data_IF_811654872947
#
_entry.id   IF_811654872947
#
_cell.length_a   1.000
_cell.length_b   1.000
_cell.length_c   1.000
_cell.angle_alpha   90.00
_cell.angle_beta   90.00
_cell.angle_gamma   90.00
#
_symmetry.space_group_name_H-M   'P 1'
#
loop_
_entity.id
_entity.type
_entity.pdbx_description
1 polymer ?
#
# COMPACT_ATOMS: atom_id res chain seq x y z
N UNK A 1 13.04 -17.64 -28.68
CA UNK A 1 12.47 -18.59 -28.10
C UNK A 1 12.79 -19.98 -27.53
N UNK A 2 13.31 -19.77 -26.09
CA UNK A 2 13.87 -21.01 -25.33
C UNK A 2 12.49 -21.69 -24.97
N UNK A 3 12.95 -23.16 -25.77
CA UNK A 3 11.49 -23.87 -25.21
C UNK A 3 12.26 -24.05 -24.12
N UNK A 4 12.11 -23.81 -22.79
CA UNK A 4 12.29 -24.05 -21.08
C UNK A 4 10.71 -24.81 -21.01
N UNK A 5 11.16 -26.48 -20.84
CA UNK A 5 10.07 -27.33 -19.83
C UNK A 5 8.77 -26.21 -19.19
N UNK A 6 7.26 -25.98 -19.37
CA UNK A 6 6.83 -25.31 -18.37
C UNK A 6 6.79 -26.50 -17.44
N UNK A 7 7.14 -25.73 -16.12
CA UNK A 7 7.04 -26.14 -14.84
C UNK A 7 5.79 -26.99 -14.28
N UNK A 8 5.78 -27.80 -13.40
CA UNK A 8 4.96 -28.32 -12.64
C UNK A 8 4.22 -27.18 -11.76
N UNK A 9 4.21 -26.04 -11.60
CA UNK A 9 3.80 -25.28 -10.57
C UNK A 9 3.35 -24.27 -11.93
N UNK A 10 4.08 -23.90 -13.26
CA UNK A 10 3.13 -23.08 -14.27
C UNK A 10 2.07 -23.70 -14.64
N UNK A 11 1.99 -24.62 -14.74
CA UNK A 11 1.26 -25.79 -15.06
C UNK A 11 -0.69 -25.84 -14.21
N UNK A 12 -0.02 -25.49 -13.19
CA UNK A 12 -1.29 -25.36 -11.93
C UNK A 12 -1.15 -23.97 -12.02
N UNK A 13 -0.50 -23.43 -12.32
CA UNK A 13 -1.16 -21.57 -12.20
C UNK A 13 -2.04 -21.55 -13.22
N UNK A 14 -1.72 -22.06 -14.51
CA UNK A 14 -2.23 -21.78 -15.49
C UNK A 14 -3.82 -22.34 -15.37
N UNK A 15 -3.54 -23.84 -14.97
CA UNK A 15 -5.23 -24.28 -14.76
C UNK A 15 -5.89 -23.99 -13.59
N UNK A 16 -5.52 -22.74 -12.83
CA UNK A 16 -6.17 -22.08 -11.68
C UNK A 16 -7.11 -20.83 -11.98
N UNK A 17 -5.72 -20.21 -12.95
CA UNK A 17 -6.43 -19.37 -14.33
C UNK A 17 -7.45 -19.30 -15.19
N UNK A 18 -7.55 -20.97 -15.43
CA UNK A 18 -8.37 -21.03 -16.15
C UNK A 18 -9.92 -21.47 -15.25
N UNK A 19 -9.64 -21.90 -14.52
CA UNK A 19 -10.81 -22.01 -13.33
C UNK A 19 -11.34 -21.05 -12.71
N UNK A 20 -10.44 -19.93 -12.85
CA UNK A 20 -11.05 -18.53 -12.27
C UNK A 20 -11.63 -17.81 -13.82
N UNK A 21 -12.07 -17.97 -14.79
CA UNK A 21 -12.47 -16.99 -15.52
C UNK A 21 -14.06 -17.80 -15.87
N UNK A 22 -14.53 -18.47 -14.79
CA UNK A 22 -15.62 -18.49 -14.65
C UNK A 22 -16.26 -17.97 -13.23
N UNK A 23 -15.62 -16.70 -12.61
CA UNK A 23 -16.04 -15.77 -11.66
C UNK A 23 -15.74 -14.58 -12.36
N UNK A 24 -14.33 -14.03 -13.15
CA UNK A 24 -14.15 -12.82 -13.93
C UNK A 24 -13.22 -13.01 -15.13
N UNK A 25 -13.06 -11.97 -15.40
CA UNK A 25 -12.34 -12.16 -16.69
C UNK A 25 -10.89 -11.82 -16.53
N UNK A 26 -10.45 -11.64 -17.41
CA UNK A 26 -8.36 -11.36 -17.02
C UNK A 26 -8.76 -9.77 -16.32
N UNK A 27 -7.96 -9.20 -15.39
CA UNK A 27 -7.34 -7.80 -15.56
C UNK A 27 -6.90 -7.33 -16.14
N UNK A 28 -7.39 -5.67 -16.61
CA UNK A 28 -6.36 -5.31 -17.61
C UNK A 28 -4.86 -5.28 -17.41
N UNK A 29 -4.75 -5.52 -18.37
CA UNK A 29 -3.06 -5.09 -18.70
C UNK A 29 -2.64 -3.89 -19.41
N UNK A 30 -2.53 -2.36 -18.97
CA UNK A 30 -2.89 -1.17 -19.60
C UNK A 30 -1.17 -0.35 -20.07
N UNK A 31 -1.16 0.01 -21.05
CA UNK A 31 0.26 0.73 -21.49
C UNK A 31 -0.26 2.20 -20.90
N UNK A 32 0.47 2.65 -20.23
CA UNK A 32 0.87 4.16 -19.75
C UNK A 32 1.59 4.82 -20.56
N UNK A 33 1.13 5.78 -20.91
CA UNK A 33 1.40 6.85 -21.89
C UNK A 33 2.83 7.87 -21.24
N UNK A 34 1.83 8.35 -20.23
CA UNK A 34 2.48 9.28 -18.87
C UNK A 34 3.61 8.43 -18.52
N UNK A 35 3.74 7.46 -17.80
CA UNK A 35 4.79 7.01 -17.10
C UNK A 35 5.96 7.01 -17.68
N UNK A 36 5.39 6.05 -19.17
CA UNK A 36 6.34 5.84 -20.39
C UNK A 36 7.06 7.19 -20.69
N UNK A 37 6.62 8.65 -21.06
CA UNK A 37 7.43 9.50 -21.18
C UNK A 37 8.39 10.03 -20.04
N UNK A 38 7.86 9.91 -18.97
CA UNK A 38 8.79 10.16 -17.71
C UNK A 38 9.94 9.38 -17.21
N UNK A 39 9.49 7.82 -17.98
CA UNK A 39 10.58 7.10 -17.57
C UNK A 39 12.24 6.75 -19.01
N UNK A 40 11.40 6.86 -20.12
CA UNK A 40 11.83 6.17 -21.11
C UNK A 40 12.12 4.56 -21.33
N UNK A 41 10.57 3.99 -20.63
CA UNK A 41 10.60 2.81 -20.72
C UNK A 41 9.28 2.38 -20.94
N UNK A 42 8.86 1.44 -21.47
CA UNK A 42 7.66 0.98 -21.91
C UNK A 42 6.90 0.52 -20.81
N UNK A 43 5.99 1.42 -20.19
CA UNK A 43 5.71 0.77 -18.79
C UNK A 43 4.09 0.54 -18.76
N UNK A 44 3.74 -0.61 -18.66
CA UNK A 44 2.83 -1.15 -18.62
C UNK A 44 1.80 -1.57 -16.64
N UNK A 45 0.63 -1.42 -17.16
CA UNK A 45 -0.58 -1.13 -15.39
C UNK A 45 -0.57 -2.49 -15.70
N UNK A 46 -0.69 -3.71 -14.60
CA UNK A 46 -1.79 -4.34 -14.51
C UNK A 46 -2.41 -4.50 -13.37
N UNK A 47 -3.47 -3.80 -14.08
CA UNK A 47 -4.64 -3.32 -13.02
C UNK A 47 -5.40 -4.37 -12.23
N UNK A 48 -4.89 -4.87 -10.95
CA UNK A 48 -5.85 -5.61 -10.12
C UNK A 48 -6.68 -4.93 -9.17
N UNK A 49 -6.36 -3.86 -9.06
CA UNK A 49 -7.24 -2.88 -8.51
C UNK A 49 -8.96 -3.28 -9.46
N UNK A 50 -8.77 -3.42 -10.53
CA UNK A 50 -10.21 -3.48 -11.23
C UNK A 50 -10.78 -4.89 -11.15
N UNK A 51 -10.18 -5.73 -10.31
CA UNK A 51 -10.94 -6.86 -10.35
C UNK A 51 -11.71 -6.72 -9.14
N UNK A 52 -13.15 -8.02 -9.58
CA UNK A 52 -14.00 -7.90 -8.57
C UNK A 52 -14.43 -7.08 -7.50
N UNK A 53 -13.34 -7.33 -6.45
CA UNK A 53 -13.03 -6.65 -4.88
C UNK A 53 -12.11 -5.84 -4.83
N UNK A 54 -11.73 -5.29 -5.92
CA UNK A 54 -10.87 -4.03 -6.29
C UNK A 54 -8.74 -4.89 -5.49
N UNK A 55 -8.62 -5.66 -5.77
CA UNK A 55 -7.23 -6.18 -5.37
C UNK A 55 -7.53 -7.84 -5.95
N UNK A 56 -6.01 -7.89 -5.99
CA UNK A 56 -5.87 -9.28 -6.48
C UNK A 56 -6.08 -10.75 -5.23
N UNK A 57 -6.02 -10.00 -3.97
CA UNK A 57 -6.63 -10.93 -3.07
C UNK A 57 -7.42 -12.23 -3.55
N UNK A 58 -8.37 -11.87 -4.32
CA UNK A 58 -9.77 -12.40 -4.76
C UNK A 58 -9.04 -13.85 -5.36
N UNK A 59 -7.31 -14.50 -6.19
CA UNK A 59 -7.11 -15.11 -6.98
C UNK A 59 -6.65 -15.92 -5.76
N UNK A 60 -5.89 -15.65 -4.93
CA UNK A 60 -5.36 -16.45 -3.81
C UNK A 60 -6.59 -17.33 -3.14
N UNK A 61 -7.47 -16.44 -2.66
CA UNK A 61 -8.85 -17.01 -1.91
C UNK A 61 -9.73 -18.25 -2.97
N UNK A 62 -9.97 -17.61 -4.14
CA UNK A 62 -10.45 -18.59 -5.57
C UNK A 62 -9.89 -20.15 -5.19
N UNK A 63 -8.44 -19.93 -5.60
CA UNK A 63 -7.96 -21.52 -5.93
C UNK A 63 -7.47 -21.82 -4.41
N UNK A 64 -7.22 -21.25 -3.41
CA UNK A 64 -7.17 -21.72 -1.94
C UNK A 64 -8.63 -22.35 -1.53
N UNK A 65 -9.88 -22.06 -1.76
CA UNK A 65 -11.05 -22.84 -1.31
C UNK A 65 -11.48 -23.46 -2.39
N UNK A 66 -11.43 -23.42 -3.96
CA UNK A 66 -11.65 -24.40 -4.73
C UNK A 66 -11.11 -25.73 -4.18
N UNK A 67 -9.49 -25.92 -3.71
CA UNK A 67 -8.90 -26.99 -3.64
C UNK A 67 -9.76 -27.51 -1.86
N UNK A 68 -10.34 -26.91 -1.21
CA UNK A 68 -10.67 -27.44 -0.33
C UNK A 68 -12.62 -27.65 -0.39
N UNK A 69 -13.12 -28.39 -1.12
CA UNK A 69 -14.62 -28.33 -2.05
C UNK A 69 -15.43 -29.01 -0.75
N UNK A 70 -14.94 -29.31 0.51
CA UNK A 70 -15.98 -30.33 1.41
C UNK A 70 -15.57 -29.49 2.85
N UNK A 71 -14.88 -28.68 2.91
CA UNK A 71 -14.77 -27.97 4.31
C UNK A 71 -15.68 -27.50 4.25
N UNK A 72 -16.42 -27.69 5.60
CA UNK A 72 -17.90 -27.11 6.22
C UNK A 72 -17.80 -25.64 6.33
N UNK A 73 -17.09 -24.86 7.06
CA UNK A 73 -16.55 -23.70 6.73
C UNK A 73 -15.22 -23.12 6.40
N UNK A 74 -15.14 -21.60 5.46
CA UNK A 74 -13.81 -21.29 5.55
C UNK A 74 -13.34 -19.77 6.93
N UNK A 75 -12.17 -19.77 7.41
CA UNK A 75 -12.00 -18.84 8.21
C UNK A 75 -10.77 -17.89 7.96
N UNK A 76 -10.68 -17.02 8.00
CA UNK A 76 -9.76 -16.14 8.07
C UNK A 76 -9.79 -15.22 9.08
N UNK A 77 -8.66 -14.06 9.08
CA UNK A 77 -8.29 -13.26 10.05
C UNK A 77 -8.10 -11.67 8.82
N UNK A 78 -8.32 -10.75 9.01
CA UNK A 78 -8.27 -9.72 7.87
C UNK A 78 -9.41 -8.70 8.02
N UNK A 79 -8.54 -7.28 7.96
CA UNK A 79 -10.18 -6.31 8.14
C UNK A 79 -9.85 -5.41 6.81
N UNK A 80 -8.96 -6.32 5.64
CA UNK A 80 -8.49 -5.53 4.61
C UNK A 80 -9.18 -6.67 2.88
N UNK A 81 -7.63 -6.73 1.86
CA UNK A 81 -8.35 -7.03 0.73
C UNK A 81 -8.39 -8.84 0.51
N UNK A 82 -8.25 -8.92 1.62
CA UNK A 82 -8.07 -10.63 1.76
C UNK A 82 -9.39 -10.80 2.42
N UNK A 83 -9.40 -10.13 3.39
CA UNK A 83 -10.83 -10.33 4.06
C UNK A 83 -12.32 -10.34 3.03
N UNK A 84 -12.16 -9.34 1.83
CA UNK A 84 -13.28 -8.74 1.25
C UNK A 84 -13.05 -10.04 -0.56
N UNK A 85 -11.53 -10.71 -0.33
CA UNK A 85 -11.76 -11.80 -1.12
C UNK A 85 -12.40 -13.11 -0.60
N UNK A 86 -12.02 -13.54 0.73
CA UNK A 86 -12.54 -14.55 0.88
C UNK A 86 -14.13 -14.57 1.20
N UNK A 87 -14.50 -13.36 1.15
CA UNK A 87 -16.06 -12.82 1.23
C UNK A 87 -17.25 -13.42 0.39
N UNK A 88 -16.29 -12.78 -0.67
CA UNK A 88 -16.76 -12.93 -1.83
C UNK A 88 -16.81 -14.30 -2.58
N UNK A 89 -15.43 -14.47 -2.28
CA UNK A 89 -15.92 -16.31 -2.43
C UNK A 89 -16.67 -17.01 -1.73
N UNK A 90 -16.86 -16.78 -0.30
CA UNK A 90 -17.91 -17.84 0.22
C UNK A 90 -18.96 -17.39 -0.38
N UNK A 91 -19.68 -16.25 -0.49
CA UNK A 91 -20.73 -15.81 -1.37
C UNK A 91 -20.86 -16.86 -3.10
N UNK A 92 -19.42 -16.72 -3.80
CA UNK A 92 -19.77 -17.62 -5.22
C UNK A 92 -19.78 -19.09 -4.87
N UNK A 93 -19.14 -19.95 -3.94
CA UNK A 93 -19.19 -20.89 -4.02
C UNK A 93 -20.21 -21.50 -2.85
N UNK A 94 -21.44 -20.54 -2.52
CA UNK A 94 -22.57 -21.31 -1.73
C UNK A 94 -21.61 -22.06 -0.39
N UNK A 95 -21.03 -20.95 -0.09
CA UNK A 95 -20.16 -21.66 1.29
C UNK A 95 -20.05 -20.48 2.47
N UNK A 96 -20.65 -21.35 3.65
CA UNK A 96 -20.07 -20.29 4.94
C UNK A 96 -18.77 -19.89 5.11
N UNK A 97 -18.91 -18.92 5.41
CA UNK A 97 -17.60 -18.23 5.92
C UNK A 97 -17.49 -17.29 7.01
N UNK A 98 -16.90 -17.47 8.13
CA UNK A 98 -16.63 -16.31 9.21
C UNK A 98 -14.74 -15.57 9.14
N UNK A 99 -15.11 -14.32 9.43
CA UNK A 99 -13.75 -13.46 8.98
C UNK A 99 -13.83 -12.58 10.32
N UNK A 100 -12.61 -12.85 10.93
CA UNK A 100 -12.20 -12.57 12.02
C UNK A 100 -11.65 -11.05 11.73
N UNK A 101 -12.14 -10.00 12.92
CA UNK A 101 -11.39 -8.41 12.51
C UNK A 101 -11.47 -7.82 14.03
N UNK A 102 -9.95 -7.19 13.92
CA UNK A 102 -10.01 -6.28 15.29
C UNK A 102 -11.08 -5.27 15.21
N UNK A 103 -11.87 -5.32 16.98
CA UNK A 103 -12.42 -4.04 17.35
C UNK A 103 -12.73 -2.56 16.72
N UNK A 104 -11.28 -2.23 16.49
CA UNK A 104 -10.66 -1.02 15.93
C UNK A 104 -10.88 -1.15 14.20
N UNK A 105 -11.64 -2.03 13.91
CA UNK A 105 -11.45 -2.06 11.86
C UNK A 105 -12.59 -1.23 11.81
N UNK A 106 -11.94 0.28 10.99
CA UNK A 106 -12.99 1.19 10.38
C UNK A 106 -14.46 0.80 10.07
N UNK A 107 -15.64 1.18 10.11
CA UNK A 107 -16.64 0.63 9.19
C UNK A 107 -17.08 0.49 7.90
N UNK A 108 -16.02 1.27 7.32
CA UNK A 108 -15.94 1.37 5.78
C UNK A 108 -15.93 -0.10 5.36
N UNK A 109 -14.27 -0.69 6.43
CA UNK A 109 -14.02 -2.00 5.65
C UNK A 109 -14.90 -3.18 6.14
N UNK A 110 -15.67 -2.97 6.88
CA UNK A 110 -16.68 -3.66 7.77
C UNK A 110 -17.81 -3.86 6.77
N UNK A 111 -18.53 -3.09 6.29
CA UNK A 111 -19.68 -2.39 5.62
C UNK A 111 -19.11 -3.15 4.21
N UNK A 112 -17.93 -2.89 3.68
CA UNK A 112 -17.38 -3.32 2.33
C UNK A 112 -17.31 -4.95 2.33
N UNK A 113 -16.08 -5.25 3.27
CA UNK A 113 -16.63 -6.98 3.58
C UNK A 113 -18.33 -7.76 3.42
N UNK A 114 -19.05 -7.07 4.27
CA UNK A 114 -20.33 -7.24 3.93
C UNK A 114 -21.36 -7.49 2.61
N UNK A 115 -20.80 -6.47 1.92
CA UNK A 115 -21.55 -6.03 0.62
C UNK A 115 -20.89 -7.35 -0.30
N UNK A 116 -19.59 -7.79 -0.12
CA UNK A 116 -19.28 -8.70 -1.02
C UNK A 116 -19.72 -10.00 -0.65
N UNK A 117 -19.75 -10.36 0.58
CA UNK A 117 -19.80 -11.73 1.38
C UNK A 117 -21.30 -12.15 1.02
N UNK A 118 -22.29 -11.15 1.68
CA UNK A 118 -23.77 -10.87 2.20
C UNK A 118 -24.31 -11.91 3.03
N UNK A 119 -25.01 -13.09 3.16
CA UNK A 119 -25.89 -14.03 3.77
C UNK A 119 -24.66 -14.89 4.07
N UNK A 120 -23.29 -15.09 3.10
CA UNK A 120 -21.85 -15.88 3.28
C UNK A 120 -21.49 -16.51 4.16
N UNK A 121 -21.76 -14.62 5.05
CA UNK A 121 -20.22 -14.41 6.32
C UNK A 121 -20.71 -14.00 7.15
N UNK A 122 -20.26 -14.69 8.37
CA UNK A 122 -20.33 -13.64 9.36
C UNK A 122 -19.03 -13.02 9.60
N UNK A 123 -19.06 -11.68 10.15
CA UNK A 123 -17.82 -10.85 11.00
C UNK A 123 -18.18 -10.68 12.26
N UNK A 124 -16.91 -11.62 12.78
CA UNK A 124 -16.53 -11.06 14.28
C UNK A 124 -15.24 -10.43 14.58
N UNK A 125 -15.55 -9.11 15.41
CA UNK A 125 -15.09 -8.52 16.25
C UNK A 125 -14.24 -9.04 17.16
N UNK A 126 -12.96 -9.19 17.23
CA UNK A 126 -12.29 -9.25 18.53
C UNK A 126 -10.72 -8.73 18.39
N UNK A 127 -10.19 -8.57 19.43
CA UNK A 127 -9.17 -8.34 20.40
C UNK A 127 -9.15 -6.60 19.92
N UNK A 128 -7.99 -6.11 20.28
CA UNK A 128 -7.51 -4.42 19.74
C UNK A 128 -6.56 -4.72 18.54
N UNK A 129 -5.65 -5.90 18.76
CA UNK A 129 -4.67 -5.83 17.67
C UNK A 129 -4.99 -7.32 16.84
N UNK A 130 -4.33 -7.02 15.45
CA UNK A 130 -4.24 -8.38 14.49
C UNK A 130 -3.98 -9.45 14.97
N UNK A 131 -2.53 -9.56 16.32
CA UNK A 131 -2.46 -10.76 16.44
C UNK A 131 -3.75 -11.52 17.46
N UNK A 132 -4.03 -10.95 18.43
CA UNK A 132 -5.31 -11.63 19.23
C UNK A 132 -6.44 -12.04 17.99
N UNK A 133 -7.17 -11.34 17.26
CA UNK A 133 -7.75 -11.58 16.25
C UNK A 133 -7.26 -12.59 15.61
N UNK A 134 -6.18 -13.07 14.95
CA UNK A 134 -5.46 -13.93 14.12
C UNK A 134 -5.78 -15.58 15.35
N UNK A 135 -5.41 -15.55 16.32
CA UNK A 135 -5.34 -16.48 17.68
C UNK A 135 -6.80 -16.75 17.53
N UNK A 136 -7.65 -15.86 17.83
CA UNK A 136 -9.03 -16.29 18.16
C UNK A 136 -9.93 -16.93 16.84
N UNK A 137 -9.43 -16.50 15.27
CA UNK A 137 -9.99 -16.94 14.42
C UNK A 137 -9.34 -18.27 14.08
N UNK A 138 -7.77 -18.81 14.24
CA UNK A 138 -7.56 -20.13 14.59
C UNK A 138 -8.11 -20.90 15.32
N UNK A 139 -8.22 -20.53 16.75
CA UNK A 139 -8.89 -21.30 17.71
C UNK A 139 -10.13 -21.65 17.43
N UNK A 140 -11.10 -20.99 16.75
CA UNK A 140 -12.10 -21.36 16.44
C UNK A 140 -12.55 -21.89 15.24
N UNK A 141 -11.15 -21.73 13.76
CA UNK A 141 -11.06 -23.00 12.84
C UNK A 141 -10.84 -24.11 13.41
N UNK A 142 -10.07 -24.84 14.76
CA UNK A 142 -9.98 -25.48 14.88
C UNK A 142 -11.31 -26.41 15.52
N UNK A 143 -11.53 -26.03 16.20
CA UNK A 143 -12.81 -26.45 16.91
C UNK A 143 -14.39 -26.60 15.94
N UNK A 144 -13.96 -25.57 14.91
CA UNK A 144 -15.47 -26.17 14.16
C UNK A 144 -15.04 -27.20 12.58
N UNK A 145 -13.70 -27.64 12.69
CA UNK A 145 -13.14 -28.24 11.95
C UNK A 145 -13.06 -27.71 10.41
N UNK A 146 -13.11 -26.21 10.05
CA UNK A 146 -12.97 -25.50 9.11
C UNK A 146 -11.64 -25.79 8.42
N UNK A 147 -11.80 -24.82 7.33
CA UNK A 147 -10.46 -24.76 6.52
C UNK A 147 -10.16 -23.19 6.79
N UNK A 148 -8.74 -22.55 7.23
CA UNK A 148 -8.33 -21.37 7.49
C UNK A 148 -7.60 -21.12 6.51
N UNK A 149 -8.24 -19.83 5.96
CA UNK A 149 -7.41 -19.20 4.91
C UNK A 149 -6.56 -17.90 4.97
N UNK A 150 -5.32 -18.43 5.04
CA UNK A 150 -3.95 -17.26 5.59
C UNK A 150 -4.20 -16.20 4.27
N UNK A 151 -3.75 -15.00 4.18
CA UNK A 151 -3.94 -14.04 3.49
C UNK A 151 -2.89 -14.11 2.59
N UNK A 152 -1.42 -14.90 2.50
CA UNK A 152 -0.41 -15.28 1.79
C UNK A 152 0.42 -16.51 1.98
N UNK A 153 0.78 -16.90 3.31
CA UNK A 153 1.36 -17.83 3.67
C UNK A 153 1.09 -19.13 3.33
N UNK A 154 0.55 -20.03 2.35
CA UNK A 154 -0.26 -20.85 1.87
C UNK A 154 0.27 -21.20 0.55
N UNK A 155 0.88 -22.45 0.03
CA UNK A 155 1.10 -23.09 -1.28
C UNK A 155 0.00 -22.31 -2.39
N UNK A 156 -1.40 -22.59 -1.97
CA UNK A 156 -2.46 -22.75 -2.73
C UNK A 156 -2.92 -21.46 -2.79
N UNK A 157 -2.45 -20.37 -2.16
CA UNK A 157 -2.68 -18.76 -2.29
C UNK A 157 -1.43 -18.49 -3.01
N UNK A 158 -0.34 -19.03 -3.00
CA UNK A 158 0.38 -18.18 -3.79
C UNK A 158 0.36 -18.78 -4.84
N UNK A 159 -0.08 -20.38 -5.54
CA UNK A 159 -0.39 -20.42 -6.79
C UNK A 159 -1.74 -20.12 -7.58
N UNK A 160 -2.39 -19.29 -6.24
CA UNK A 160 -3.63 -18.51 -7.03
C UNK A 160 -3.43 -17.45 -7.45
N UNK A 161 -2.25 -16.66 -6.88
CA UNK A 161 -1.57 -15.50 -6.76
C UNK A 161 -0.76 -15.20 -8.42
N UNK A 162 -0.18 -16.31 -8.39
CA UNK A 162 0.81 -16.78 -9.70
C UNK A 162 -0.47 -16.22 -11.26
N UNK A 163 -1.68 -16.28 -11.19
CA UNK A 163 -2.42 -16.18 -12.17
C UNK A 163 -2.21 -14.34 -12.74
N UNK A 164 -1.69 -13.93 -11.84
CA UNK A 164 -1.34 -12.86 -12.73
C UNK A 164 -0.37 -12.85 -13.54
N UNK A 165 0.79 -13.58 -13.31
CA UNK A 165 1.77 -13.46 -14.43
C UNK A 165 1.25 -14.09 -15.76
N UNK A 166 0.74 -15.52 -15.24
CA UNK A 166 -0.30 -16.37 -16.71
C UNK A 166 -0.99 -15.19 -17.15
N UNK A 167 -1.78 -14.05 -16.63
CA UNK A 167 -2.38 -13.24 -17.52
C UNK A 167 -1.58 -12.02 -18.31
N UNK A 168 0.07 -11.94 -17.80
CA UNK A 168 0.28 -10.87 -18.19
C UNK A 168 0.96 -12.02 -19.52
N UNK A 169 1.43 -12.61 -19.77
CA UNK A 169 2.54 -13.60 -19.78
C UNK A 169 1.16 -13.83 -21.86
N UNK A 170 0.08 -14.16 -21.31
CA UNK A 170 -0.96 -14.56 -22.14
C UNK A 170 -1.13 -13.10 -23.06
N UNK A 171 -1.26 -11.95 -22.37
CA UNK A 171 -1.25 -10.57 -22.94
C UNK A 171 -0.16 -10.07 -24.01
N UNK A 172 0.67 -9.98 -23.65
CA UNK A 172 2.25 -9.28 -23.70
C UNK A 172 3.57 -10.54 -24.41
N UNK A 173 3.04 -11.78 -23.51
CA UNK A 173 4.44 -12.40 -23.33
C UNK A 173 5.33 -12.39 -22.29
N UNK A 174 6.83 -12.63 -22.18
CA UNK A 174 7.34 -12.13 -20.94
C UNK A 174 7.82 -10.94 -21.06
N UNK A 175 7.93 -10.09 -20.05
CA UNK A 175 8.44 -8.64 -20.06
C UNK A 175 9.73 -8.31 -19.73
N UNK A 176 10.37 -7.62 -19.52
CA UNK A 176 12.00 -7.67 -19.76
C UNK A 176 11.98 -7.35 -17.78
N UNK A 177 11.27 -6.48 -17.07
CA UNK A 177 11.14 -6.30 -15.90
C UNK A 177 9.86 -6.33 -15.17
N UNK A 178 9.28 -6.91 -14.12
CA UNK A 178 8.24 -6.62 -13.04
C UNK A 178 8.54 -5.86 -11.76
N UNK A 179 7.95 -4.94 -11.79
CA UNK A 179 7.90 -3.98 -10.40
C UNK A 179 6.42 -4.47 -9.80
N UNK A 180 6.50 -5.04 -8.40
CA UNK A 180 5.25 -5.59 -7.83
C UNK A 180 5.50 -5.15 -6.28
N UNK A 181 4.60 -4.93 -5.34
CA UNK A 181 4.48 -4.60 -4.14
C UNK A 181 4.62 -6.12 -3.22
N UNK A 182 5.34 -5.84 -2.18
CA UNK A 182 5.69 -7.13 -1.22
C UNK A 182 4.95 -6.41 -0.05
N UNK A 183 3.71 -7.32 0.84
CA UNK A 183 3.81 -7.80 2.28
C UNK A 183 4.11 -8.55 2.68
N UNK A 184 2.86 -9.54 2.57
CA UNK A 184 3.63 -10.88 2.83
C UNK A 184 4.39 -11.36 2.33
N UNK A 185 4.33 -11.47 0.70
CA UNK A 185 5.39 -12.11 -0.04
C UNK A 185 4.17 -13.11 -1.34
N UNK A 186 3.31 -13.49 -0.92
CA UNK A 186 2.41 -13.77 -1.57
C UNK A 186 2.18 -14.13 -3.25
N UNK A 187 1.89 -12.51 -3.64
CA UNK A 187 1.81 -12.22 -4.76
C UNK A 187 3.59 -12.20 -5.36
N UNK A 188 4.50 -11.83 -4.73
CA UNK A 188 5.82 -12.17 -5.17
C UNK A 188 6.18 -13.26 -5.60
N UNK A 189 6.03 -14.32 -4.89
CA UNK A 189 6.41 -15.56 -4.50
C UNK A 189 5.57 -16.60 -5.90
N UNK A 190 4.50 -15.97 -5.70
CA UNK A 190 3.41 -16.32 -7.08
C UNK A 190 4.19 -15.81 -8.53
N UNK A 191 4.13 -14.97 -8.75
CA UNK A 191 5.09 -14.37 -9.89
C UNK A 191 6.51 -15.03 -9.95
N UNK A 192 7.33 -14.90 -8.89
CA UNK A 192 8.74 -15.51 -9.26
C UNK A 192 8.56 -17.14 -9.73
N UNK A 193 7.33 -17.72 -9.15
CA UNK A 193 7.24 -19.11 -9.33
C UNK A 193 6.99 -19.91 -10.50
N UNK A 194 6.01 -18.78 -10.68
CA UNK A 194 5.40 -18.72 -12.18
C UNK A 194 6.63 -18.60 -13.42
N UNK A 195 7.74 -17.05 -13.54
CA UNK A 195 8.47 -17.16 -14.54
C UNK A 195 9.70 -16.94 -14.69
N UNK A 196 9.72 -17.90 -13.34
CA UNK A 196 11.31 -18.32 -12.66
C UNK A 196 12.45 -17.13 -13.06
N UNK A 197 13.47 -17.53 -13.45
CA UNK A 197 14.39 -16.35 -13.91
C UNK A 197 14.33 -15.66 -15.25
N UNK A 198 12.90 -15.52 -16.02
CA UNK A 198 13.11 -14.56 -16.64
C UNK A 198 12.75 -13.46 -16.80
N UNK A 199 11.96 -12.88 -16.00
CA UNK A 199 11.72 -11.08 -16.17
C UNK A 199 13.32 -10.49 -14.75
N UNK A 200 13.69 -9.64 -14.84
CA UNK A 200 14.06 -9.07 -13.81
C UNK A 200 13.28 -8.62 -13.13
N UNK A 201 13.23 -8.91 -11.37
CA UNK A 201 12.34 -7.71 -11.15
C UNK A 201 12.76 -7.28 -9.84
N UNK A 202 11.82 -5.99 -9.33
CA UNK A 202 12.15 -5.11 -8.21
C UNK A 202 10.74 -4.92 -7.32
N UNK A 203 11.60 -5.94 -6.00
CA UNK A 203 10.25 -6.38 -5.06
C UNK A 203 10.27 -4.73 -4.04
N UNK A 204 9.07 -4.65 -3.84
CA UNK A 204 8.79 -2.89 -3.14
C UNK A 204 8.17 -2.83 -2.29
N UNK A 205 8.65 -2.60 -0.67
CA UNK A 205 7.68 -2.44 0.11
C UNK A 205 8.10 -1.00 0.47
N UNK A 206 6.70 -0.61 1.59
CA UNK A 206 6.76 0.28 2.18
C UNK A 206 7.84 0.45 3.23
N UNK A 207 8.66 1.65 3.58
CA UNK A 207 8.98 1.88 4.53
C UNK A 207 9.16 1.28 5.90
N UNK A 208 8.12 1.71 6.48
CA UNK A 208 7.80 1.16 7.85
C UNK A 208 7.10 -0.24 7.94
N UNK A 209 7.30 -1.12 7.23
CA UNK A 209 6.89 -2.68 7.02
C UNK A 209 7.69 -3.16 6.32
N UNK A 210 9.10 -2.75 5.60
CA UNK A 210 9.99 -3.66 4.87
C UNK A 210 10.52 -5.14 5.93
N UNK A 211 9.58 -5.81 5.41
CA UNK A 211 9.46 -7.22 6.07
C UNK A 211 10.42 -8.32 5.59
N UNK A 212 10.37 -8.43 4.15
CA UNK A 212 11.64 -9.06 3.17
C UNK A 212 12.62 -8.58 3.09
N UNK A 213 13.10 -7.06 3.10
CA UNK A 213 14.14 -6.66 3.40
C UNK A 213 15.01 -7.12 4.70
N UNK A 214 13.87 -7.29 6.04
CA UNK A 214 14.60 -7.57 7.07
C UNK A 214 15.08 -9.18 6.80
N UNK A 215 13.99 -9.94 6.65
CA UNK A 215 14.08 -11.43 6.58
C UNK A 215 15.26 -11.53 5.64
N UNK A 216 16.10 -11.07 4.16
CA UNK A 216 16.82 -11.39 3.80
C UNK A 216 18.49 -11.08 4.17
N UNK A 217 18.26 -9.47 5.08
CA UNK A 217 19.39 -9.50 6.02
C UNK A 217 19.76 -10.42 7.01
N UNK A 218 18.53 -11.02 7.67
CA UNK A 218 18.63 -12.16 8.63
C UNK A 218 18.84 -13.33 8.34
N UNK A 219 18.60 -13.29 6.90
CA UNK A 219 18.61 -15.10 6.00
C UNK A 219 17.37 -15.61 6.69
N UNK A 220 16.45 -15.44 7.43
CA UNK A 220 15.52 -16.20 7.64
C UNK A 220 14.01 -15.02 8.12
N UNK A 221 12.44 -15.41 7.80
CA UNK A 221 11.74 -14.74 8.67
C UNK A 221 12.01 -14.13 9.76
N UNK A 222 11.51 -12.85 10.03
CA UNK A 222 11.79 -11.97 11.60
C UNK A 222 10.81 -11.56 11.95
N UNK A 223 10.27 -11.62 12.80
CA UNK A 223 9.80 -10.03 12.87
C UNK A 223 10.16 -8.59 12.94
N UNK A 224 9.45 -7.54 12.32
CA UNK A 224 9.74 -6.02 12.70
C UNK A 224 9.41 -5.47 14.16
N UNK A 225 9.78 -4.88 14.87
CA UNK A 225 9.94 -4.17 15.80
C UNK A 225 8.52 -3.10 16.11
N UNK A 226 8.62 -2.56 15.33
CA UNK A 226 7.42 -1.74 14.72
C UNK A 226 7.36 -1.42 13.12
N UNK A 227 5.53 -1.51 12.74
CA UNK A 227 5.37 -1.67 11.23
C UNK A 227 4.15 -0.03 11.66
N UNK A 228 4.19 1.13 10.43
CA UNK A 228 3.93 1.98 10.11
C UNK A 228 2.77 1.59 9.20
N UNK A 229 1.46 1.23 9.53
CA UNK A 229 -0.19 0.78 8.84
C UNK A 229 -0.55 1.63 7.69
N UNK A 230 0.35 2.84 8.10
CA UNK A 230 -0.42 3.57 6.35
C UNK A 230 -0.48 2.44 5.32
N UNK A 231 0.71 1.77 4.78
CA UNK A 231 0.37 0.94 3.50
C UNK A 231 -0.49 -0.20 3.97
N UNK A 232 -1.46 0.02 4.71
CA UNK A 232 -2.08 -1.18 5.13
C UNK A 232 -2.20 -2.68 4.36
N UNK A 233 -2.37 -2.25 3.10
CA UNK A 233 -2.67 -3.74 2.02
C UNK A 233 -0.95 -4.35 1.84
N UNK A 234 -0.24 -3.71 2.51
CA UNK A 234 1.50 -4.49 1.92
C UNK A 234 2.40 -3.84 3.54
N UNK A 235 1.64 -3.16 4.62
CA UNK A 235 2.24 -3.42 6.02
C UNK A 235 1.75 -4.70 6.62
N UNK A 236 3.19 -5.36 6.65
CA UNK A 236 3.31 -6.94 7.31
C UNK A 236 3.98 -6.77 8.30
N UNK A 237 3.87 -7.29 9.10
CA UNK A 237 5.14 -7.37 10.47
C UNK A 237 6.37 -8.24 10.00
N UNK A 238 5.97 -9.65 9.51
CA UNK A 238 6.98 -10.54 9.42
C UNK A 238 6.39 -11.46 7.90
N UNK A 239 7.26 -11.46 6.74
CA UNK A 239 7.03 -11.97 5.72
C UNK A 239 7.05 -14.10 5.96
N UNK A 240 5.99 -14.61 5.41
CA UNK A 240 5.46 -15.68 5.36
C UNK A 240 6.70 -16.76 5.00
N UNK A 241 6.78 -17.76 5.92
CA UNK A 241 7.71 -18.95 5.63
C UNK A 241 7.88 -19.59 4.58
N UNK A 242 6.84 -19.92 3.70
CA UNK A 242 6.66 -20.29 2.28
C UNK A 242 6.94 -19.47 1.31
N UNK A 243 6.43 -17.99 1.27
CA UNK A 243 6.84 -16.89 0.90
C UNK A 243 8.25 -16.67 0.65
N UNK A 244 9.12 -16.71 1.62
CA UNK A 244 10.29 -16.36 2.03
C UNK A 244 10.82 -17.28 1.27
N UNK A 245 10.59 -18.86 1.31
CA UNK A 245 11.53 -20.43 0.91
C UNK A 245 11.45 -19.48 -1.17
N UNK A 246 10.39 -18.77 -1.66
CA UNK A 246 10.79 -18.47 -2.62
C UNK A 246 11.97 -17.44 -3.24
N UNK A 247 11.27 -15.91 -2.16
CA UNK A 247 11.96 -15.03 -2.18
C UNK A 247 13.35 -14.63 -1.79
N UNK A 248 13.77 -15.82 -0.67
CA UNK A 248 15.02 -15.68 -0.28
C UNK A 248 16.37 -15.54 -1.44
N UNK A 249 16.11 -15.83 -2.47
CA UNK A 249 17.74 -15.60 -3.46
C UNK A 249 17.54 -14.65 -3.97
N UNK A 250 16.26 -13.75 -4.18
CA UNK A 250 16.52 -12.57 -4.99
C UNK A 250 17.26 -11.24 -4.72
N UNK A 251 17.83 -11.40 -3.42
CA UNK A 251 19.15 -10.52 -3.09
C UNK A 251 18.34 -9.53 -2.58
N UNK A 252 19.37 -8.40 -1.74
CA UNK A 252 18.70 -7.15 -1.33
C UNK A 252 18.82 -6.21 -2.50
N UNK A 253 19.86 -5.75 -3.40
CA UNK A 253 19.99 -5.34 -5.00
C UNK A 253 18.27 -4.60 -5.36
N UNK A 254 17.60 -6.53 -5.47
CA UNK A 254 16.42 -5.90 -6.13
C UNK A 254 15.14 -5.70 -5.32
N UNK A 255 15.13 -4.65 -4.15
CA UNK A 255 14.28 -4.49 -3.50
C UNK A 255 14.49 -3.45 -2.91
N UNK A 256 13.51 -2.31 -2.94
CA UNK A 256 13.41 -1.12 -2.76
C UNK A 256 12.36 -0.76 -1.40
N UNK A 257 12.72 -0.10 -0.86
CA UNK A 257 11.92 0.78 0.32
C UNK A 257 11.55 2.24 0.16
N UNK A 258 10.04 2.34 0.07
CA UNK A 258 9.34 3.54 -0.71
C UNK A 258 8.93 4.52 0.83
N UNK A 259 9.08 5.63 1.13
CA UNK A 259 8.77 6.44 2.16
C UNK A 259 7.76 6.05 1.98
N UNK A 260 6.78 6.18 3.06
CA UNK A 260 4.78 6.44 3.32
C UNK A 260 4.40 7.98 2.54
N UNK A 261 5.22 8.47 2.83
CA UNK A 261 4.55 10.05 2.32
C UNK A 261 4.98 10.42 0.60
N UNK A 262 5.95 9.87 0.81
CA UNK A 262 6.06 9.62 -0.89
C UNK A 262 5.45 9.08 -1.79
N UNK A 263 4.59 7.67 -1.09
CA UNK A 263 3.62 7.18 -2.05
C UNK A 263 2.60 8.25 -2.26
N UNK A 264 2.15 9.17 -1.17
CA UNK A 264 1.16 10.12 -1.21
C UNK A 264 1.07 10.66 -2.30
N UNK A 265 2.32 11.31 -2.83
CA UNK A 265 2.39 11.78 -3.98
C UNK A 265 1.99 11.13 -5.40
N UNK A 266 2.73 9.89 -5.35
CA UNK A 266 2.29 9.00 -6.67
C UNK A 266 0.67 8.63 -6.39
N UNK A 267 0.41 8.88 -5.37
CA UNK A 267 -1.49 8.21 -5.07
C UNK A 267 -2.15 9.80 -5.70
N UNK A 268 -1.96 10.79 -5.39
CA UNK A 268 -2.43 12.10 -6.00
C UNK A 268 -1.84 12.11 -7.54
N UNK A 269 -0.62 11.89 -7.89
CA UNK A 269 -0.39 11.75 -9.19
C UNK A 269 -1.24 10.82 -10.35
N UNK A 270 -1.42 9.77 -9.68
CA UNK A 270 -2.50 8.70 -10.45
C UNK A 270 -3.70 9.43 -10.68
N UNK A 271 -4.11 9.85 -9.46
CA UNK A 271 -5.76 10.70 -9.56
C UNK A 271 -5.67 11.91 -10.13
N UNK A 272 -4.76 12.57 -9.85
CA UNK A 272 -5.09 14.09 -10.63
C UNK A 272 -4.77 13.93 -12.61
N UNK A 273 -3.93 12.92 -12.84
CA UNK A 273 -3.42 13.15 -14.17
C UNK A 273 -3.71 11.56 -14.72
N UNK A 274 -4.35 10.72 -14.40
CA UNK A 274 -4.79 9.42 -14.86
C UNK A 274 -5.74 9.23 -14.51
N UNK A 275 -6.64 9.54 -13.75
CA UNK A 275 -8.02 9.21 -13.01
C UNK A 275 -8.16 7.99 -12.17
N UNK A 276 -7.00 7.45 -11.81
CA UNK A 276 -6.94 6.13 -11.30
C UNK A 276 -6.42 5.97 -9.57
N UNK A 277 -7.60 5.83 -9.23
CA UNK A 277 -7.56 5.47 -7.78
C UNK A 277 -7.02 4.13 -7.13
N UNK A 278 -5.49 5.01 -6.68
CA UNK A 278 -4.96 3.50 -5.52
C UNK A 278 -4.78 3.65 -4.28
N UNK A 279 -5.07 2.50 -3.45
CA UNK A 279 -4.84 2.25 -2.26
C UNK A 279 -3.41 2.49 -2.12
N UNK A 280 -2.51 2.54 -0.97
CA UNK A 280 -1.21 3.03 -0.68
C UNK A 280 -0.53 1.99 -1.53
N UNK A 281 -0.57 0.48 -1.09
CA UNK A 281 -0.03 -0.62 -1.36
C UNK A 281 -0.25 -0.63 -2.94
N UNK A 282 -1.46 -0.22 -3.79
CA UNK A 282 -1.60 -0.29 -5.29
C UNK A 282 -0.66 0.95 -5.77
N UNK A 283 0.10 1.52 -5.14
CA UNK A 283 0.85 2.78 -6.02
C UNK A 283 2.33 2.52 -5.65
N UNK A 284 2.66 1.27 -4.50
CA UNK A 284 3.96 1.39 -4.74
C UNK A 284 4.79 0.82 -5.65
N UNK A 285 4.23 -0.16 -6.83
CA UNK A 285 4.80 -0.24 -7.85
C UNK A 285 5.37 0.60 -9.09
N UNK A 286 4.26 1.77 -9.17
CA UNK A 286 4.34 3.05 -9.76
C UNK A 286 5.66 3.87 -9.26
N UNK A 287 5.34 3.96 -8.13
CA UNK A 287 6.13 4.96 -7.37
C UNK A 287 7.63 4.41 -7.18
N UNK A 288 8.33 3.06 -6.99
CA UNK A 288 9.66 2.78 -7.14
C UNK A 288 10.12 3.15 -8.65
N UNK A 289 9.49 3.68 -9.56
CA UNK A 289 9.81 3.98 -11.09
C UNK A 289 10.55 5.17 -11.20
N UNK A 290 10.48 6.03 -9.99
CA UNK A 290 10.77 6.93 -9.51
C UNK A 290 12.60 6.92 -9.14
N UNK A 291 12.89 5.46 -8.70
CA UNK A 291 14.08 5.26 -8.10
C UNK A 291 14.61 4.21 -9.13
N UNK A 292 14.51 3.39 -10.35
CA UNK A 292 15.09 2.85 -11.28
C UNK A 292 15.48 3.61 -12.54
N UNK A 293 14.70 4.67 -12.38
CA UNK A 293 15.93 5.49 -13.87
C UNK A 293 16.36 4.66 -15.01
N UNK A 294 17.95 4.47 -15.51
CA UNK A 294 18.38 4.43 -16.44
C UNK A 294 18.20 2.48 -16.33
N UNK A 295 18.13 1.95 -14.99
CA UNK A 295 17.69 0.59 -15.25
C UNK A 295 16.91 -0.09 -16.05
N UNK A 296 15.53 1.03 -16.29
CA UNK A 296 14.66 -0.10 -16.61
C UNK A 296 14.37 1.03 -18.68
N UNK A 297 15.32 1.97 -18.85
CA UNK A 297 15.41 2.68 -20.16
C UNK A 297 15.19 1.77 -21.15
N UNK A 298 14.14 1.87 -22.33
CA UNK A 298 14.24 1.00 -23.37
C UNK A 298 13.50 -0.40 -22.84
N UNK A 299 13.20 -0.51 -21.80
CA UNK A 299 12.39 -2.37 -21.29
C UNK A 299 10.86 -1.56 -21.67
N UNK A 300 10.05 -2.93 -21.62
CA UNK A 300 9.05 -3.26 -20.71
C UNK A 300 8.95 -3.15 -20.09
N UNK A 301 8.36 -3.00 -18.96
CA UNK A 301 8.20 -3.16 -17.09
C UNK A 301 6.68 -3.08 -17.18
N UNK A 302 6.20 -4.26 -16.24
CA UNK A 302 4.90 -4.29 -15.66
C UNK A 302 4.97 -4.00 -14.31
N UNK A 303 4.65 -2.97 -13.66
CA UNK A 303 4.01 -2.28 -12.74
C UNK A 303 2.53 -2.82 -12.31
N UNK A 304 2.44 -3.80 -10.80
CA UNK A 304 1.35 -4.53 -10.82
C UNK A 304 0.85 -3.48 -9.37
N UNK A 305 -0.12 -2.78 -10.19
CA UNK A 305 -1.52 -1.59 -9.42
C UNK A 305 -2.41 -3.50 -8.68
N UNK A 306 -1.61 -3.18 -7.35
CA UNK A 306 -2.32 -5.08 -6.79
C UNK A 306 -3.29 -4.77 -5.60
N UNK A 307 -4.19 -2.77 -5.89
CA UNK A 307 -5.67 -2.87 -5.41
C UNK A 307 -5.55 -1.44 -5.11
N UNK A 308 -7.04 -0.97 -5.26
CA UNK A 308 -8.01 0.20 -5.34
C UNK A 308 -8.54 0.06 -3.86
N UNK A 309 -9.08 -0.21 -2.94
CA UNK A 309 -9.64 -0.42 -2.10
C UNK A 309 -9.57 1.25 -0.72
N UNK A 310 -8.99 2.05 -1.55
CA UNK A 310 -8.70 3.69 -0.97
C UNK A 310 -9.69 3.75 -0.41
N UNK A 311 -9.87 4.22 0.75
CA UNK A 311 -10.46 5.05 2.03
C UNK A 311 -10.57 6.56 1.64
N UNK A 312 -11.57 7.11 1.40
CA UNK A 312 -11.57 8.29 0.55
C UNK A 312 -11.69 9.30 1.76
N UNK A 313 -12.22 9.10 2.99
CA UNK A 313 -11.60 9.55 4.47
C UNK A 313 -10.53 9.67 4.62
N UNK A 314 -9.49 9.47 4.26
CA UNK A 314 -8.22 9.44 4.21
C UNK A 314 -7.32 10.83 3.36
N UNK A 315 -8.06 11.05 2.27
CA UNK A 315 -7.61 11.59 1.34
C UNK A 315 -7.27 13.11 1.55
N UNK A 316 -7.66 13.52 3.22
CA UNK A 316 -6.79 15.23 3.58
C UNK A 316 -5.48 14.41 4.07
N UNK A 317 -5.35 13.50 5.16
CA UNK A 317 -3.75 12.84 5.30
C UNK A 317 -3.47 12.36 4.09
N UNK A 318 -3.23 12.10 2.90
CA UNK A 318 -2.64 11.49 1.58
C UNK A 318 -2.08 13.28 1.16
N UNK A 319 -3.10 13.79 0.88
CA UNK A 319 -2.54 14.98 0.63
C UNK A 319 -1.86 16.21 1.85
N UNK A 320 -1.93 15.95 3.07
CA UNK A 320 -1.07 16.13 4.21
C UNK A 320 0.39 16.00 3.68
N UNK A 321 0.15 14.63 3.25
CA UNK A 321 1.67 13.88 3.81
C UNK A 321 2.50 14.37 2.50
N UNK A 322 1.62 14.19 1.21
CA UNK A 322 2.55 14.63 -0.11
C UNK A 322 2.92 15.78 -0.28
N UNK A 323 2.14 16.88 0.64
CA UNK A 323 2.61 18.45 0.53
C UNK A 323 3.67 18.85 1.25
N UNK A 324 3.91 17.56 2.68
CA UNK A 324 4.90 17.90 3.87
C UNK A 324 6.32 17.16 2.96
N UNK A 325 6.03 16.43 2.16
CA UNK A 325 7.17 15.48 2.00
C UNK A 325 7.75 16.40 0.55
N UNK A 326 6.78 16.86 -0.30
CA UNK A 326 7.36 17.78 -1.72
C UNK A 326 7.97 19.07 -0.77
N UNK A 327 8.10 19.30 0.17
CA UNK A 327 7.96 20.05 0.94
C UNK A 327 7.39 21.87 0.64
N UNK A 328 6.64 21.44 -0.04
CA UNK A 328 5.77 22.74 -0.12
C UNK A 328 4.56 23.26 0.57
N UNK A 329 4.65 22.45 1.91
CA UNK A 329 3.86 22.66 3.15
C UNK A 329 4.42 22.42 4.27
N UNK A 330 4.77 22.99 5.05
CA UNK A 330 5.56 23.51 6.72
C UNK A 330 4.73 24.39 7.84
N UNK A 331 5.42 23.15 9.00
CA UNK A 331 4.40 23.92 10.07
C UNK A 331 5.91 24.33 10.82
N UNK A 332 5.27 25.39 11.56
CA UNK A 332 6.45 25.87 12.53
C UNK A 332 5.48 26.38 13.85
N UNK A 333 6.24 26.76 15.22
CA UNK A 333 5.75 27.47 16.34
C UNK A 333 6.47 29.32 15.97
N UNK A 334 5.66 30.23 15.94
CA UNK A 334 6.11 31.57 15.97
C UNK A 334 5.49 31.70 17.30
N UNK A 335 6.94 32.82 17.83
CA UNK A 335 6.75 33.53 18.82
C UNK A 335 6.59 34.81 18.54
N UNK A 336 5.24 35.38 18.67
CA UNK A 336 5.02 36.41 18.01
C UNK A 336 4.90 37.94 19.50
N UNK A 337 5.00 39.05 19.60
CA UNK A 337 5.19 39.77 20.92
C UNK A 337 4.25 40.08 20.71
N UNK A 338 3.10 40.26 22.19
CA UNK A 338 1.67 40.59 22.62
C UNK A 338 1.56 42.37 22.51
N UNK A 339 1.67 42.81 21.19
CA UNK A 339 1.33 44.36 20.84
C UNK A 339 0.88 44.58 19.99
N UNK A 340 0.00 45.25 19.78
CA UNK A 340 -0.94 45.95 18.61
C UNK A 340 0.12 45.70 17.15
N UNK A 341 -0.67 45.25 16.10
CA UNK A 341 0.18 45.52 14.91
C UNK A 341 1.12 43.95 14.39
N UNK A 342 1.34 43.28 15.76
CA UNK A 342 2.38 41.88 15.77
C UNK A 342 2.58 41.08 14.41
N UNK A 343 0.66 41.15 14.18
CA UNK A 343 0.13 39.75 13.69
C UNK A 343 0.36 40.49 12.13
N UNK A 344 -0.23 41.71 12.32
CA UNK A 344 0.15 42.55 10.53
C UNK A 344 1.64 42.44 10.12
N UNK A 345 2.56 42.65 11.02
CA UNK A 345 3.86 42.63 10.70
C UNK A 345 4.28 41.25 10.34
N UNK A 346 3.91 40.07 11.08
CA UNK A 346 3.97 38.73 10.10
C UNK A 346 3.51 38.27 9.24
N UNK A 347 2.05 39.29 8.56
CA UNK A 347 1.47 38.64 7.45
C UNK A 347 2.24 39.40 6.12
N UNK A 348 2.87 40.66 6.62
CA UNK A 348 3.99 41.21 5.40
C UNK A 348 5.01 40.33 5.21
N UNK A 349 5.27 38.97 5.89
CA UNK A 349 6.48 38.46 5.20
C UNK A 349 6.02 37.39 4.41
N UNK A 350 4.59 37.25 4.01
CA UNK A 350 4.39 35.93 3.45
C UNK A 350 4.35 36.70 2.30
N UNK A 351 4.89 35.80 1.03
CA UNK A 351 5.17 35.97 -0.34
C UNK A 351 3.38 35.84 -1.03
N UNK A 352 3.02 35.93 -2.41
CA UNK A 352 2.08 36.32 -3.00
C UNK A 352 1.32 34.87 -3.36
N UNK A 353 2.08 33.65 -2.87
CA UNK A 353 2.21 32.06 -3.71
C UNK A 353 1.84 31.64 -2.31
N UNK A 354 2.08 32.06 -1.29
CA UNK A 354 1.71 31.64 0.36
C UNK A 354 0.74 31.83 1.25
N UNK A 355 -0.17 30.71 1.19
CA UNK A 355 -1.07 30.76 1.91
C UNK A 355 -0.63 29.99 3.41
N UNK A 356 -1.78 30.57 4.17
CA UNK A 356 -2.15 30.15 5.41
C UNK A 356 -3.21 29.02 5.71
N UNK A 357 -2.46 27.73 5.84
CA UNK A 357 -2.96 26.32 5.86
C UNK A 357 -3.58 26.25 7.50
N UNK A 358 -3.06 26.96 8.33
CA UNK A 358 -3.35 26.47 9.89
C UNK A 358 -2.76 27.70 10.98
N UNK A 359 -3.66 28.12 11.79
CA UNK A 359 -2.95 29.60 12.13
C UNK A 359 -3.96 29.28 14.04
N UNK A 360 -3.01 28.98 14.75
CA UNK A 360 -3.70 28.54 16.30
C UNK A 360 -2.95 29.76 17.12
N UNK A 361 -3.37 30.59 17.81
CA UNK A 361 -2.55 31.96 18.71
C UNK A 361 -3.28 31.61 19.92
N UNK A 362 -2.69 31.24 20.85
CA UNK A 362 -2.75 30.97 22.36
C UNK A 362 -2.14 32.12 23.18
N UNK A 363 -2.89 33.32 23.43
CA UNK A 363 -2.45 34.50 24.31
C UNK A 363 -2.67 34.26 25.65
N UNK A 364 -1.75 33.72 26.27
CA UNK A 364 -1.11 33.60 27.93
C UNK A 364 -1.35 35.12 28.19
N UNK A 365 -2.19 35.70 29.06
CA UNK A 365 -1.86 37.13 29.99
C UNK A 365 -0.61 36.83 30.30
N UNK A 366 -0.10 38.01 30.70
CA UNK A 366 1.24 38.16 31.47
C UNK A 366 2.67 37.73 31.10
N UNK A 367 2.73 37.19 30.13
CA UNK A 367 4.28 37.28 28.91
C UNK A 367 4.29 38.32 27.84
N UNK A 368 5.40 38.74 27.75
CA UNK A 368 5.61 39.53 26.41
C UNK A 368 5.62 39.13 25.45
N UNK A 369 5.42 37.45 24.98
CA UNK A 369 5.43 37.04 23.79
C UNK A 369 3.91 36.38 23.84
N UNK A 370 3.43 35.44 22.86
CA UNK A 370 2.32 34.53 22.84
C UNK A 370 3.19 33.28 21.56
N UNK A 371 2.99 32.26 22.06
CA UNK A 371 2.96 31.50 20.88
C UNK A 371 1.69 30.90 19.90
N UNK A 372 2.50 30.98 19.14
CA UNK A 372 1.75 30.54 17.41
C UNK A 372 1.66 29.58 16.89
N UNK A 373 1.06 28.56 16.83
CA UNK A 373 0.66 27.48 15.48
C UNK A 373 0.96 27.82 13.72
N UNK A 374 1.20 27.83 13.36
CA UNK A 374 0.86 28.17 11.81
C UNK A 374 1.18 27.22 10.68
N UNK A 375 0.56 26.78 9.76
CA UNK A 375 0.77 26.04 9.26
C UNK A 375 1.03 26.49 7.36
N UNK A 376 1.84 27.21 6.30
CA UNK A 376 1.97 27.80 5.85
C UNK A 376 1.89 26.29 3.72
N UNK A 377 1.25 26.87 3.46
CA UNK A 377 1.33 26.16 2.28
C UNK A 377 1.94 27.01 0.73
N UNK A 378 2.78 26.52 0.20
CA UNK A 378 3.20 27.64 -1.37
C UNK A 378 3.04 26.43 -2.53
N UNK A 379 3.14 27.45 -3.65
CA UNK A 379 3.11 26.51 -4.70
C UNK A 379 4.76 25.77 -5.28
N UNK A 380 5.49 25.93 -4.78
CA UNK A 380 7.29 25.72 -5.02
C UNK A 380 7.98 25.99 -3.35
N UNK A 381 8.61 24.77 -3.24
CA UNK A 381 9.34 24.59 -1.79
C UNK A 381 10.36 25.68 -2.06
N UNK A 382 11.35 26.13 -3.09
CA UNK A 382 11.68 27.25 -2.57
C UNK A 382 11.50 28.40 -2.18
N UNK A 383 9.93 28.73 -1.79
CA UNK A 383 9.20 29.63 -1.47
C UNK A 383 9.29 29.98 0.19
N UNK A 384 9.95 29.00 1.07
CA UNK A 384 10.00 28.82 2.15
C UNK A 384 11.76 29.22 2.30
N UNK A 385 12.77 29.55 1.56
CA UNK A 385 14.33 30.23 1.41
C UNK A 385 13.71 31.57 1.86
N UNK A 386 12.84 32.20 0.91
CA UNK A 386 12.64 33.60 1.39
C UNK A 386 11.99 33.92 2.30
N UNK A 387 10.78 33.34 2.76
CA UNK A 387 10.66 33.30 3.44
C UNK A 387 10.62 33.30 4.75
N UNK A 388 11.47 31.95 5.11
CA UNK A 388 12.44 32.28 6.61
C UNK A 388 13.61 33.19 6.33
N UNK A 389 14.55 33.72 5.25
CA UNK A 389 14.80 34.75 5.18
C UNK A 389 14.09 35.81 5.79
N UNK A 390 12.85 36.39 5.61
CA UNK A 390 12.44 37.41 5.90
C UNK A 390 12.07 37.34 7.46
N UNK A 391 11.48 36.23 8.08
CA UNK A 391 11.20 35.91 9.46
C UNK A 391 12.64 36.48 10.19
N UNK A 392 13.71 36.01 9.71
CA UNK A 392 15.48 36.13 10.53
C UNK A 392 15.33 38.00 10.35
N UNK A 393 15.34 38.31 9.30
CA UNK A 393 15.74 39.77 9.04
C UNK A 393 15.09 40.76 9.80
N UNK A 394 13.67 40.24 9.78
CA UNK A 394 12.17 40.76 10.70
C UNK A 394 12.72 40.10 12.31
N UNK A 395 13.58 39.65 12.99
CA UNK A 395 13.79 39.33 14.07
C UNK A 395 12.53 38.31 14.75
N UNK A 396 11.60 37.96 13.44
CA UNK A 396 10.71 36.83 14.56
C UNK A 396 11.63 35.65 15.09
N UNK A 397 11.14 35.04 15.96
CA UNK A 397 12.01 33.59 16.68
C UNK A 397 10.59 32.47 16.23
N UNK A 398 11.19 31.68 15.86
CA UNK A 398 10.39 30.43 15.36
C UNK A 398 10.75 29.13 15.32
N UNK A 399 10.42 28.31 15.20
CA UNK A 399 11.33 26.53 15.63
C UNK A 399 10.10 25.90 14.46
N UNK A 400 10.36 25.83 13.33
CA UNK A 400 10.29 24.63 12.34
C UNK A 400 9.70 23.21 12.84
N UNK A 401 8.61 22.69 12.86
CA UNK A 401 8.07 21.83 13.08
C UNK A 401 7.76 20.59 12.46
N UNK A 402 7.55 20.77 11.12
CA UNK A 402 7.69 19.71 10.01
C UNK A 402 7.66 18.22 10.16
N UNK A 403 8.95 18.23 10.68
CA UNK A 403 9.23 17.03 10.55
C UNK A 403 9.27 16.19 12.06
N UNK A 404 8.28 16.67 13.22
CA UNK A 404 8.32 16.70 14.34
C UNK A 404 7.18 15.39 14.43
N UNK A 405 7.77 14.04 14.19
CA UNK A 405 6.42 13.10 14.16
C UNK A 405 5.47 12.83 15.53
N UNK A 406 5.57 13.63 16.70
CA UNK A 406 4.89 13.82 17.76
C UNK A 406 3.92 14.92 17.63
N UNK A 407 4.73 16.00 16.99
CA UNK A 407 3.48 17.76 17.32
C UNK A 407 2.61 16.95 15.65
N UNK A 408 3.09 16.16 14.56
CA UNK A 408 2.91 15.92 13.29
C UNK A 408 1.35 15.04 13.76
N UNK A 409 1.43 14.22 14.28
CA UNK A 409 0.36 13.20 15.01
C UNK A 409 -0.93 14.45 15.67
N UNK A 410 -0.58 15.17 16.22
CA UNK A 410 -1.82 16.12 16.74
C UNK A 410 -2.12 17.57 15.88
N UNK A 411 -1.34 17.37 14.78
CA UNK A 411 -1.39 18.45 13.65
C UNK A 411 -2.59 18.16 12.79
N UNK A 412 -2.23 16.79 12.47
CA UNK A 412 -2.96 16.05 11.12
C UNK A 412 -4.22 15.20 11.99
#
# INVERSE_FOLDING_TARGET
MTDRPETDFARRARAATEAMRAVFPPTPLLFNQHLSDLTGAEIWLKREDLSPVRSYKLRGAFNAMRRHPDAPLFVCASAGNHAQGVAFMCRHFGTRGVIFMPVTTPQQKIQKTRMFGGDAIEIRLVGDYFDDCLKAAQAFCTERDGAFLPPFDDPLVIEGQASVGVEIEDEMGRPDHIVVPVGGGGLSAGLLSYFGDGPQYTLVEPAGGACLRAALQAGRPVPLPRVDTFADGAAVGQIGAHTFEVLRDVGLANTLTIPEDRICTTMLEMLNVEGIVLEPAGALAIDALKDLGNAIRGRRVVCITSGGNFDFERLPEVKERAQRYSGVKKYFILRLPQRPGALKDFLNVLGPEDDIARFEYLKKSARNFGSVLIGIETSRAANFDTFFAQLDAQGFAYQDITDDEILAQFLI
#
